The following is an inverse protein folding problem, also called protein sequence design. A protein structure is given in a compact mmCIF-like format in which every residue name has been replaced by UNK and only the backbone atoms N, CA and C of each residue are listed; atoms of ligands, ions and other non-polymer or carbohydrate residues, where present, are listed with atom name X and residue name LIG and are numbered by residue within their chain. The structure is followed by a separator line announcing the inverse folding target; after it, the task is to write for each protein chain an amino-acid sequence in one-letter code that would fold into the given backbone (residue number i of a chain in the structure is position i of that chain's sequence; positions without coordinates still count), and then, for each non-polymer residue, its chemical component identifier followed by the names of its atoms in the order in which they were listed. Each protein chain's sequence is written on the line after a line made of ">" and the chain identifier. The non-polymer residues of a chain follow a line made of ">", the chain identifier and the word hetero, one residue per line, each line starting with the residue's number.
data_IF_693250897284
#
_entry.id   IF_693250897284
#
_cell.length_a   1.000
_cell.length_b   1.000
_cell.length_c   1.000
_cell.angle_alpha   90.00
_cell.angle_beta   90.00
_cell.angle_gamma   90.00
#
_symmetry.space_group_name_H-M   'P 1'
#
loop_
_entity.id
_entity.type
_entity.pdbx_description
1 polymer ?
#
# COMPACT_ATOMS: atom_id res chain seq x y z
N UNK A 1 -1.19 13.01 -6.22
CA UNK A 1 0.16 12.74 -6.95
C UNK A 1 -0.06 12.16 -8.35
N UNK A 2 -0.22 11.07 -8.35
CA UNK A 2 -0.33 10.19 -9.34
C UNK A 2 -1.24 10.95 -10.88
N UNK A 3 -2.14 11.12 -10.54
CA UNK A 3 -2.40 12.29 -11.47
C UNK A 3 -1.73 13.59 -11.94
N UNK A 4 -0.86 14.17 -11.25
CA UNK A 4 -0.24 15.15 -11.87
C UNK A 4 0.95 14.84 -12.63
N UNK A 5 1.11 13.41 -12.36
CA UNK A 5 2.45 12.19 -13.00
C UNK A 5 2.16 12.09 -14.16
N UNK A 6 0.70 11.66 -14.28
CA UNK A 6 -0.02 11.42 -15.20
C UNK A 6 -0.30 12.20 -16.37
N UNK A 7 -0.72 13.81 -16.24
CA UNK A 7 -1.07 15.24 -16.69
C UNK A 7 0.08 15.62 -17.38
N UNK A 8 1.68 15.44 -16.43
CA UNK A 8 3.21 16.14 -17.06
C UNK A 8 3.40 15.11 -17.91
N UNK A 9 3.24 13.94 -17.79
CA UNK A 9 3.68 13.06 -19.25
C UNK A 9 2.79 13.53 -20.55
N UNK A 10 2.46 14.25 -20.96
CA UNK A 10 1.17 15.33 -22.00
C UNK A 10 2.28 16.05 -22.50
N UNK A 11 2.64 17.01 -21.87
CA UNK A 11 3.66 18.11 -22.37
C UNK A 11 4.87 17.47 -22.55
N UNK A 12 5.66 16.58 -21.64
CA UNK A 12 6.80 15.84 -22.42
C UNK A 12 6.52 15.11 -23.65
N UNK A 13 5.62 14.26 -23.67
CA UNK A 13 5.31 13.41 -24.98
C UNK A 13 5.57 14.68 -26.08
N UNK A 14 4.93 15.66 -25.99
CA UNK A 14 4.93 16.79 -26.71
C UNK A 14 6.11 17.15 -27.45
N UNK A 15 6.60 17.69 -25.91
CA UNK A 15 8.58 18.41 -26.18
C UNK A 15 9.30 17.59 -27.21
N UNK A 16 9.12 15.98 -27.06
CA UNK A 16 9.80 14.98 -27.40
C UNK A 16 9.52 14.45 -28.85
N UNK A 17 8.12 14.49 -29.39
CA UNK A 17 7.57 14.53 -30.45
C UNK A 17 7.91 15.65 -31.44
N UNK A 18 7.55 17.11 -30.89
CA UNK A 18 7.89 17.89 -31.26
C UNK A 18 9.55 18.28 -32.13
N UNK A 19 10.35 18.23 -31.15
CA UNK A 19 11.99 18.29 -31.40
C UNK A 19 12.57 16.73 -32.25
N UNK A 20 11.66 15.72 -32.68
CA UNK A 20 12.10 14.43 -33.10
C UNK A 20 13.33 13.94 -32.88
N UNK A 21 13.04 14.16 -31.21
CA UNK A 21 14.04 13.11 -30.22
C UNK A 21 13.95 11.45 -30.93
N UNK A 22 15.34 11.06 -30.40
CA UNK A 22 15.22 9.69 -30.88
C UNK A 22 13.78 8.78 -29.74
N UNK A 23 13.79 7.60 -31.36
CA UNK A 23 12.21 7.14 -30.29
C UNK A 23 12.26 6.62 -29.34
N UNK A 24 13.36 6.13 -27.98
CA UNK A 24 13.21 5.95 -26.85
C UNK A 24 12.88 6.93 -26.28
N UNK A 25 13.56 8.42 -26.16
CA UNK A 25 12.93 9.64 -25.83
C UNK A 25 11.21 10.04 -26.07
N UNK A 26 10.80 9.84 -27.47
CA UNK A 26 9.27 9.58 -27.21
C UNK A 26 8.34 8.82 -27.01
N UNK A 27 9.13 7.52 -26.72
CA UNK A 27 8.42 6.58 -26.00
C UNK A 27 8.37 6.74 -24.39
N UNK A 28 9.31 7.03 -24.19
CA UNK A 28 9.41 6.87 -22.56
C UNK A 28 8.34 7.82 -21.60
N UNK A 29 8.26 8.96 -22.07
CA UNK A 29 6.92 9.37 -21.52
C UNK A 29 5.33 9.10 -21.56
N UNK A 30 5.57 8.62 -22.52
CA UNK A 30 3.91 7.68 -22.70
C UNK A 30 3.87 6.27 -21.92
N UNK A 31 5.36 5.48 -21.48
CA UNK A 31 5.40 4.58 -20.76
C UNK A 31 5.34 4.95 -19.33
N UNK A 32 5.76 6.37 -19.43
CA UNK A 32 5.30 6.50 -17.56
C UNK A 32 4.20 7.40 -17.70
N UNK A 33 3.45 7.58 -18.57
CA UNK A 33 2.41 8.33 -18.09
C UNK A 33 0.84 7.10 -17.93
N UNK A 34 1.12 5.97 -18.95
CA UNK A 34 0.47 4.89 -18.65
C UNK A 34 0.48 4.29 -18.06
N UNK A 35 1.62 4.06 -17.29
CA UNK A 35 1.60 3.56 -15.23
C UNK A 35 0.85 4.70 -14.54
N UNK A 36 1.25 5.73 -14.95
CA UNK A 36 0.46 6.50 -13.83
C UNK A 36 -0.74 6.38 -13.86
N UNK A 37 -1.43 6.56 -15.05
CA UNK A 37 -2.58 6.32 -15.51
C UNK A 37 -3.45 5.20 -14.67
N UNK A 38 -2.46 4.08 -14.51
CA UNK A 38 -3.23 2.95 -14.13
C UNK A 38 -3.04 2.99 -12.46
N UNK A 39 -1.67 3.51 -12.08
CA UNK A 39 -1.39 4.01 -10.99
C UNK A 39 -2.65 4.97 -10.11
N UNK A 40 -2.97 5.75 -10.37
CA UNK A 40 -4.22 6.32 -10.68
C UNK A 40 -5.25 5.90 -10.73
N UNK A 41 -5.88 5.37 -11.70
CA UNK A 41 -7.07 4.21 -11.33
C UNK A 41 -7.28 3.32 -10.21
N UNK A 42 -5.87 2.44 -9.97
CA UNK A 42 -6.15 1.78 -8.64
C UNK A 42 -5.86 2.75 -7.37
N UNK A 43 -5.60 3.67 -7.07
CA UNK A 43 -6.07 4.61 -6.06
C UNK A 43 -7.23 5.18 -6.04
N UNK A 44 -8.32 5.38 -7.58
CA UNK A 44 -9.77 5.48 -7.08
C UNK A 44 -10.26 4.35 -6.25
N UNK A 45 -9.89 3.18 -7.28
CA UNK A 45 -10.74 1.82 -7.22
C UNK A 45 -10.55 1.56 -5.72
N UNK A 46 -9.73 1.34 -5.11
CA UNK A 46 -8.64 0.90 -3.85
C UNK A 46 -9.19 1.74 -2.64
N UNK A 47 -9.58 0.97 -1.87
CA UNK A 47 -10.09 2.06 -0.52
C UNK A 47 -8.61 2.82 -0.12
N UNK A 48 -8.71 3.89 0.58
CA UNK A 48 -10.17 4.89 1.07
C UNK A 48 -10.96 5.16 0.13
N UNK A 49 -11.20 5.99 -0.90
CA UNK A 49 -11.85 6.01 -1.83
C UNK A 49 -13.12 5.13 -2.31
N UNK A 50 -12.51 3.75 -2.81
CA UNK A 50 -14.06 3.56 -2.95
C UNK A 50 -14.59 3.21 -3.80
N UNK A 51 -14.26 4.25 -5.36
CA UNK A 51 -15.21 4.25 -5.94
C UNK A 51 -15.41 3.22 -7.01
N UNK A 52 -17.07 3.42 -7.91
CA UNK A 52 -17.56 2.27 -8.17
C UNK A 52 -16.79 1.67 -10.03
N UNK A 53 -16.63 0.77 -10.45
CA UNK A 53 -15.50 0.00 -11.54
C UNK A 53 -15.61 1.03 -12.68
N UNK A 54 -17.10 0.91 -12.98
CA UNK A 54 -17.44 2.37 -14.05
C UNK A 54 -17.08 3.48 -13.48
N UNK A 55 -17.39 4.12 -12.80
CA UNK A 55 -16.91 5.76 -12.63
C UNK A 55 -15.24 5.92 -12.85
N UNK A 56 -14.82 5.00 -12.01
CA UNK A 56 -13.27 5.17 -12.67
C UNK A 56 -12.78 4.59 -14.09
N UNK A 57 -13.40 4.05 -14.53
CA UNK A 57 -13.04 3.90 -15.55
C UNK A 57 -13.57 4.85 -16.70
N UNK A 58 -14.95 5.56 -16.28
CA UNK A 58 -15.27 6.72 -17.26
C UNK A 58 -14.35 7.68 -17.36
N UNK A 59 -14.11 7.77 -16.06
CA UNK A 59 -13.20 9.14 -15.54
C UNK A 59 -11.84 9.14 -15.74
N UNK A 60 -11.39 7.77 -15.64
CA UNK A 60 -9.91 7.37 -16.65
C UNK A 60 -9.92 7.85 -17.84
N UNK A 61 -10.78 7.05 -18.64
CA UNK A 61 -10.95 6.57 -20.43
C UNK A 61 -11.21 8.39 -20.41
N UNK A 62 -12.05 9.12 -20.33
CA UNK A 62 -12.39 10.24 -20.67
C UNK A 62 -11.20 11.24 -20.36
N UNK A 63 -10.35 10.80 -19.51
CA UNK A 63 -9.25 11.76 -19.07
C UNK A 63 -8.03 11.12 -19.91
N UNK A 64 -7.55 10.13 -20.57
CA UNK A 64 -6.82 9.49 -21.27
C UNK A 64 -7.47 10.03 -22.69
N UNK A 65 -8.44 10.32 -23.20
CA UNK A 65 -8.72 10.52 -24.43
C UNK A 65 -8.55 12.20 -24.60
N UNK A 66 -9.00 12.56 -23.44
CA UNK A 66 -9.04 14.44 -23.63
C UNK A 66 -6.80 14.24 -23.41
N UNK A 67 -6.40 13.90 -22.87
CA UNK A 67 -5.10 14.22 -22.72
C UNK A 67 -4.55 13.70 -24.51
N UNK A 68 -5.00 12.35 -24.70
CA UNK A 68 -4.01 12.16 -26.02
C UNK A 68 -4.91 12.97 -27.30
N UNK A 69 -5.73 13.59 -27.62
CA UNK A 69 -6.38 14.94 -28.15
C UNK A 69 -5.77 15.66 -27.96
N UNK A 70 -4.97 16.33 -26.65
CA UNK A 70 -4.41 17.75 -26.76
C UNK A 70 -2.43 17.35 -26.69
N UNK A 71 -2.30 16.14 -26.80
CA UNK A 71 -0.91 15.61 -27.09
C UNK A 71 -0.71 15.89 -28.51
N UNK A 72 -1.61 15.19 -29.28
CA UNK A 72 -1.85 14.97 -30.70
C UNK A 72 -1.88 16.58 -31.34
N UNK A 73 -2.88 17.16 -30.92
CA UNK A 73 -3.41 18.65 -31.36
C UNK A 73 -2.34 19.79 -30.96
N UNK A 74 -1.43 19.40 -30.09
CA UNK A 74 -0.46 20.29 -29.37
C UNK A 74 1.06 20.08 -30.53
N UNK A 75 1.14 18.44 -30.45
CA UNK A 75 2.52 18.12 -30.67
C UNK A 75 2.90 18.43 -32.44
N UNK A 76 1.09 18.85 -33.24
CA UNK A 76 1.16 18.44 -34.82
C UNK A 76 1.36 20.57 -35.13
N UNK A 77 0.92 21.13 -34.00
CA UNK A 77 0.33 22.96 -33.60
C UNK A 77 2.22 23.00 -33.11
N UNK A 78 3.05 22.35 -32.72
CA UNK A 78 4.45 22.69 -32.64
C UNK A 78 5.54 22.17 -33.48
N UNK A 79 4.94 21.13 -34.07
CA UNK A 79 5.62 20.75 -35.09
C UNK A 79 5.77 21.33 -36.40
N UNK A 80 4.45 21.77 -36.60
CA UNK A 80 4.46 22.95 -37.71
C UNK A 80 5.22 24.19 -37.59
N UNK A 81 5.42 24.76 -36.12
CA UNK A 81 6.17 25.78 -35.88
C UNK A 81 7.78 25.71 -35.85
N UNK A 82 7.71 24.78 -35.37
CA UNK A 82 9.19 24.48 -35.79
C UNK A 82 9.88 23.97 -36.63
N UNK A 83 9.08 23.61 -37.85
CA UNK A 83 9.64 23.69 -39.48
C UNK A 83 9.64 24.80 -40.02
N UNK A 84 9.03 26.01 -39.25
CA UNK A 84 9.27 27.22 -39.83
C UNK A 84 10.49 28.00 -39.13
N UNK A 85 11.04 27.23 -38.04
CA UNK A 85 12.71 27.57 -37.46
C UNK A 85 12.14 28.43 -36.33
N UNK A 86 10.70 28.64 -35.38
CA UNK A 86 10.67 28.87 -34.23
C UNK A 86 10.83 27.94 -33.16
N UNK A 87 12.08 27.65 -32.57
CA UNK A 87 11.86 26.84 -31.19
C UNK A 87 11.21 27.04 -29.68
N UNK A 88 11.22 28.49 -29.72
CA UNK A 88 10.70 29.09 -28.48
C UNK A 88 9.78 28.47 -27.32
N UNK A 89 8.76 28.24 -28.84
CA UNK A 89 7.53 27.15 -28.12
C UNK A 89 7.59 25.91 -27.49
N UNK A 90 8.84 25.35 -28.20
CA UNK A 90 8.97 23.68 -27.72
C UNK A 90 10.03 24.14 -26.44
N UNK A 91 10.69 25.31 -26.24
CA UNK A 91 11.36 25.34 -24.99
C UNK A 91 10.08 25.81 -23.70
N UNK A 92 9.02 26.51 -24.42
CA UNK A 92 8.14 26.42 -23.03
C UNK A 92 7.70 25.27 -22.39
N UNK A 93 7.07 24.60 -23.55
CA UNK A 93 6.21 23.00 -23.54
C UNK A 93 6.77 22.18 -22.46
N UNK A 94 8.40 22.43 -22.61
CA UNK A 94 9.26 21.17 -22.14
C UNK A 94 9.69 22.02 -20.28
N UNK A 95 9.59 23.53 -20.37
CA UNK A 95 9.74 23.80 -18.86
C UNK A 95 8.39 23.80 -18.27
N UNK A 96 7.39 23.89 -18.73
CA UNK A 96 6.01 23.63 -18.33
C UNK A 96 5.72 22.42 -17.73
N UNK A 97 6.41 21.32 -18.28
CA UNK A 97 6.25 19.95 -18.16
C UNK A 97 7.53 19.69 -16.94
N UNK A 98 8.95 19.84 -17.01
CA UNK A 98 9.67 19.97 -15.94
C UNK A 98 8.94 20.58 -14.66
N UNK A 99 8.10 21.62 -14.45
CA UNK A 99 7.74 22.53 -13.49
C UNK A 99 6.15 21.39 -13.03
N UNK A 100 5.64 21.65 -13.89
CA UNK A 100 4.66 19.58 -13.42
C UNK A 100 4.65 18.67 -12.64
N UNK A 101 6.46 18.18 -13.55
CA UNK A 101 6.77 16.98 -12.76
C UNK A 101 7.35 17.44 -11.52
N UNK A 102 8.15 18.17 -11.42
CA UNK A 102 8.45 18.66 -9.81
C UNK A 102 7.62 18.64 -8.77
N UNK A 103 6.43 19.15 -9.20
CA UNK A 103 5.52 19.54 -8.59
C UNK A 103 4.82 18.27 -8.51
N UNK A 104 4.62 17.34 -8.85
CA UNK A 104 4.61 15.95 -8.83
C UNK A 104 4.79 15.45 -7.86
N UNK A 105 6.23 15.46 -7.64
CA UNK A 105 7.52 14.80 -6.78
C UNK A 105 7.58 15.76 -5.53
N UNK A 106 6.84 16.72 -5.36
CA UNK A 106 6.90 17.65 -4.09
C UNK A 106 6.10 16.57 -2.61
N UNK A 107 4.76 16.00 -2.75
CA UNK A 107 4.22 14.81 -1.65
C UNK A 107 5.04 14.71 -1.48
N UNK A 108 5.82 13.08 -2.22
CA UNK A 108 6.86 12.36 -2.19
C UNK A 108 8.04 13.06 -0.61
N UNK A 109 8.44 14.27 -1.29
CA UNK A 109 9.45 14.79 -1.06
C UNK A 109 9.07 15.47 0.49
N UNK A 110 7.93 15.95 0.25
CA UNK A 110 7.36 16.31 1.79
C UNK A 110 7.24 15.42 2.75
N UNK A 111 6.74 14.22 2.52
CA UNK A 111 6.43 12.93 3.57
C UNK A 111 8.14 12.31 3.33
N UNK A 112 9.26 12.65 2.73
CA UNK A 112 9.86 12.02 2.97
C UNK A 112 11.07 12.67 4.29
N UNK A 113 10.81 14.39 4.31
CA UNK A 113 10.97 15.32 5.51
C UNK A 113 10.74 14.98 6.27
N UNK A 114 9.02 14.69 6.63
CA UNK A 114 8.72 14.63 8.06
C UNK A 114 8.82 13.58 8.67
N UNK A 115 9.12 12.45 8.07
CA UNK A 115 9.29 11.11 8.29
C UNK A 115 10.61 10.50 8.57
N UNK A 116 11.68 11.75 8.88
CA UNK A 116 13.01 11.51 9.18
C UNK A 116 13.58 10.29 8.11
N UNK A 117 13.05 9.85 6.75
CA UNK A 117 13.92 9.79 5.69
C UNK A 117 12.95 8.03 5.61
N UNK A 118 11.89 8.09 6.32
CA UNK A 118 11.06 6.17 5.61
C UNK A 118 10.41 6.21 4.37
N UNK A 119 10.55 6.11 3.05
CA UNK A 119 9.64 6.75 1.84
C UNK A 119 8.60 5.07 2.45
N UNK A 120 7.35 5.45 2.66
CA UNK A 120 6.16 4.93 2.89
C UNK A 120 5.33 5.16 1.34
N UNK A 121 5.09 4.24 0.60
CA UNK A 121 4.09 4.74 -0.07
C UNK A 121 4.31 4.75 -1.50
N UNK A 122 5.94 4.59 -2.01
CA UNK A 122 6.75 4.61 -3.50
C UNK A 122 7.11 3.33 -3.93
N UNK A 123 6.43 2.51 -4.31
CA UNK A 123 7.26 1.26 -5.21
C UNK A 123 8.21 1.29 -5.79
N UNK A 124 9.25 0.81 -5.24
CA UNK A 124 10.84 1.10 -5.74
C UNK A 124 11.04 0.55 -6.92
N UNK A 125 10.50 0.00 -7.75
CA UNK A 125 10.59 -1.08 -8.71
C UNK A 125 10.37 0.42 -9.92
N UNK A 126 9.09 0.89 -9.65
CA UNK A 126 8.48 2.18 -10.59
C UNK A 126 9.66 3.18 -10.51
N UNK A 127 10.02 3.64 -9.42
CA UNK A 127 10.92 4.88 -9.42
C UNK A 127 12.17 4.69 -9.53
N UNK A 128 12.64 2.74 -9.51
CA UNK A 128 14.01 2.45 -10.72
C UNK A 128 13.68 2.22 -12.16
N UNK A 129 12.65 2.38 -12.31
CA UNK A 129 12.32 2.20 -13.75
C UNK A 129 12.39 3.37 -14.19
N UNK A 130 11.73 4.35 -13.44
CA UNK A 130 11.32 6.00 -13.87
C UNK A 130 13.37 6.53 -14.08
N UNK A 131 14.32 6.09 -13.02
CA UNK A 131 15.26 6.77 -13.19
C UNK A 131 16.25 6.22 -13.98
N UNK A 132 16.42 4.29 -14.01
CA UNK A 132 17.01 4.30 -15.32
C UNK A 132 16.52 4.52 -16.81
N UNK A 133 14.70 5.01 -16.96
CA UNK A 133 14.91 5.49 -18.01
C UNK A 133 15.14 6.96 -18.33
N UNK A 134 14.90 7.71 -17.37
CA UNK A 134 15.99 8.91 -17.15
C UNK A 134 17.94 8.64 -17.69
N UNK A 135 18.16 8.28 -16.94
CA UNK A 135 19.46 7.91 -17.06
C UNK A 135 19.96 7.27 -18.56
N UNK A 136 19.19 6.24 -19.18
CA UNK A 136 19.78 6.15 -20.34
C UNK A 136 19.06 6.97 -21.41
N UNK A 137 18.13 7.92 -21.53
CA UNK A 137 17.73 8.49 -22.23
C UNK A 137 18.35 10.32 -22.11
N UNK A 138 19.36 10.70 -20.95
CA UNK A 138 20.09 11.02 -21.27
C UNK A 138 21.39 10.64 -21.61
N UNK A 139 21.84 9.35 -21.22
CA UNK A 139 22.66 9.01 -22.04
C UNK A 139 22.78 8.48 -23.77
N UNK A 140 21.64 8.36 -24.28
CA UNK A 140 21.25 8.56 -25.61
C UNK A 140 21.47 9.93 -25.88
N UNK A 141 21.13 11.41 -25.33
CA UNK A 141 21.54 12.72 -25.60
C UNK A 141 23.10 12.55 -25.66
N UNK A 142 23.82 12.19 -24.51
CA UNK A 142 24.90 12.41 -24.56
C UNK A 142 25.70 12.14 -25.48
N UNK A 143 25.78 10.64 -26.03
CA UNK A 143 26.96 9.85 -26.85
C UNK A 143 25.79 10.12 -28.75
N UNK A 144 24.75 11.00 -28.14
CA UNK A 144 24.03 11.52 -30.42
C UNK A 144 25.05 12.10 -30.40
N UNK A 145 26.06 11.75 -31.88
CA UNK A 145 26.43 12.44 -32.67
C UNK A 145 25.44 13.47 -33.67
N UNK A 146 25.43 14.42 -33.82
CA UNK A 146 24.68 15.29 -34.13
C UNK A 146 24.28 16.70 -33.63
N UNK A 147 23.55 16.80 -33.87
CA UNK A 147 22.42 18.48 -32.91
C UNK A 147 22.60 18.05 -31.48
N UNK A 148 23.46 18.87 -30.90
CA UNK A 148 23.19 18.79 -29.28
C UNK A 148 22.38 19.63 -28.80
N UNK A 149 20.87 18.70 -28.29
CA UNK A 149 19.79 19.25 -27.48
C UNK A 149 20.38 19.35 -25.99
N UNK A 150 20.85 20.62 -25.78
CA UNK A 150 21.16 21.10 -24.54
C UNK A 150 20.29 21.03 -24.02
N UNK A 151 18.93 21.67 -24.17
CA UNK A 151 17.79 21.45 -23.47
C UNK A 151 17.03 20.05 -22.89
N UNK A 152 17.25 19.41 -23.93
CA UNK A 152 17.17 18.06 -22.98
C UNK A 152 17.55 17.20 -22.38
N UNK A 153 18.91 17.13 -22.09
CA UNK A 153 20.16 17.28 -21.61
C UNK A 153 19.68 17.89 -20.09
N UNK A 154 19.56 19.12 -20.44
CA UNK A 154 18.98 20.15 -18.52
C UNK A 154 18.00 19.13 -18.06
N UNK A 155 17.22 19.19 -19.09
CA UNK A 155 15.58 18.92 -18.94
C UNK A 155 15.80 16.88 -18.07
N UNK A 156 16.18 16.30 -18.47
CA UNK A 156 16.85 15.24 -17.66
C UNK A 156 17.81 14.97 -16.94
N UNK A 157 18.72 15.52 -16.42
CA UNK A 157 19.49 15.82 -15.67
C UNK A 157 19.27 16.50 -14.52
N UNK A 158 17.73 17.33 -14.71
CA UNK A 158 17.54 17.66 -13.52
C UNK A 158 16.29 16.57 -12.62
N UNK A 159 15.67 16.12 -13.72
CA UNK A 159 14.66 14.75 -13.46
C UNK A 159 15.42 14.03 -12.70
N UNK A 160 16.39 13.46 -13.14
CA UNK A 160 17.25 12.03 -12.53
C UNK A 160 17.92 12.73 -11.47
N UNK A 161 18.41 13.85 -11.26
CA UNK A 161 18.68 14.37 -9.79
C UNK A 161 17.76 14.60 -8.91
N UNK A 162 16.46 15.32 -9.03
CA UNK A 162 15.34 14.78 -8.47
C UNK A 162 15.21 13.14 -8.04
N UNK A 163 14.80 12.57 -8.75
CA UNK A 163 14.71 10.71 -8.69
C UNK A 163 16.01 9.97 -7.76
N UNK A 164 17.16 10.51 -8.29
CA UNK A 164 18.04 9.58 -7.45
C UNK A 164 18.34 10.43 -6.44
N UNK A 165 18.22 11.69 -6.11
CA UNK A 165 17.91 11.89 -4.67
C UNK A 165 17.09 11.62 -3.72
N UNK A 166 15.92 10.96 -4.33
CA UNK A 166 14.54 10.25 -3.11
C UNK A 166 15.08 8.63 -3.16
N UNK A 167 15.54 8.35 -4.24
CA UNK A 167 16.29 7.24 -4.28
C UNK A 167 17.86 6.80 -3.30
N UNK A 168 18.65 7.62 -3.12
CA UNK A 168 20.09 7.89 -2.28
C UNK A 168 19.19 8.29 -0.88
N UNK A 169 18.17 8.86 -0.50
CA UNK A 169 17.26 9.18 0.79
C UNK A 169 17.08 7.97 1.05
N UNK A 170 16.44 6.90 0.42
CA UNK A 170 16.05 6.07 0.84
C UNK A 170 17.20 4.76 0.96
N UNK A 171 18.09 4.77 0.56
CA UNK A 171 19.16 4.34 0.75
C UNK A 171 19.87 4.31 1.69
N UNK A 172 20.52 5.84 2.53
CA UNK A 172 20.88 5.96 3.83
C UNK A 172 19.48 5.74 4.70
N UNK A 173 18.64 5.83 4.82
CA UNK A 173 17.65 5.71 5.31
C UNK A 173 17.86 3.69 5.84
N UNK A 174 17.20 2.92 5.12
CA UNK A 174 17.73 1.13 5.11
C UNK A 174 18.91 1.38 5.71
N UNK A 175 20.18 1.71 5.03
CA UNK A 175 20.95 1.78 5.80
C UNK A 175 21.16 2.01 7.36
N UNK A 176 21.11 3.34 7.79
CA UNK A 176 20.50 3.58 9.03
C UNK A 176 19.69 2.78 10.26
N UNK A 177 18.77 2.16 9.51
CA UNK A 177 17.81 1.60 10.21
C UNK A 177 17.93 -0.37 9.46
N UNK A 178 19.19 -0.09 9.62
CA UNK A 178 18.99 -1.77 9.37
C UNK A 178 19.70 -2.64 10.39
N UNK A 179 20.11 -1.61 11.65
CA UNK A 179 20.47 -2.10 12.85
C UNK A 179 19.80 -2.06 13.92
N UNK A 180 18.53 -1.34 13.68
CA UNK A 180 17.44 -1.04 14.75
C UNK A 180 16.00 -2.41 13.95
N UNK A 181 16.23 -2.68 12.57
CA UNK A 181 15.37 -4.15 12.16
C UNK A 181 16.38 -4.99 12.56
N UNK A 182 17.49 -5.22 12.86
CA UNK A 182 17.82 -6.78 13.05
C UNK A 182 17.50 -6.72 14.37
N UNK A 183 17.78 -5.81 15.18
CA UNK A 183 16.76 -5.43 16.81
C UNK A 183 16.04 -6.24 16.89
N UNK A 184 15.10 -5.34 16.04
CA UNK A 184 13.52 -5.82 16.01
C UNK A 184 13.20 -7.69 15.26
N UNK A 185 13.82 -7.75 14.75
CA UNK A 185 14.02 -9.39 14.42
C UNK A 185 14.19 -9.98 15.31
N UNK A 186 15.15 -9.85 15.40
CA UNK A 186 16.07 -10.42 16.90
C UNK A 186 14.85 -10.46 17.99
N UNK A 187 14.02 -9.11 18.45
CA UNK A 187 13.23 -9.36 19.66
C UNK A 187 11.60 -9.85 18.96
N UNK A 188 11.89 -10.10 17.63
CA UNK A 188 10.33 -10.85 17.50
C UNK A 188 10.32 -12.20 17.16
N UNK A 189 11.68 -12.72 16.86
CA UNK A 189 12.54 -13.72 17.01
C UNK A 189 12.16 -14.44 18.73
N UNK A 190 12.70 -13.98 19.28
CA UNK A 190 13.05 -13.80 20.80
C UNK A 190 11.54 -14.06 21.62
N UNK A 191 10.33 -13.32 21.14
CA UNK A 191 9.37 -13.36 21.99
C UNK A 191 8.62 -14.39 20.84
N UNK A 192 8.78 -14.85 19.45
CA UNK A 192 8.01 -16.29 19.27
C UNK A 192 8.79 -17.33 19.83
N UNK A 193 10.07 -17.07 20.45
CA UNK A 193 11.10 -18.37 21.24
C UNK A 193 10.37 -18.51 22.27
N UNK A 194 10.09 -17.83 22.85
CA UNK A 194 8.86 -17.74 24.32
C UNK A 194 7.82 -17.86 24.22
N UNK A 195 7.10 -18.02 23.48
CA UNK A 195 5.34 -18.02 23.01
C UNK A 195 5.12 -19.60 23.12
N UNK A 196 6.45 -20.35 22.68
CA UNK A 196 6.49 -21.75 22.57
C UNK A 196 7.53 -21.91 23.74
N UNK A 197 6.81 -23.29 25.10
CA UNK A 197 6.15 -23.84 25.09
C UNK A 197 5.18 -23.36 26.34
N UNK A 198 3.93 -22.10 25.91
CA UNK A 198 3.24 -21.96 27.10
C UNK A 198 1.99 -22.29 26.75
N UNK A 199 1.73 -23.04 25.34
CA UNK A 199 0.52 -23.64 25.20
C UNK A 199 0.46 -25.18 25.80
N UNK A 200 2.09 -25.92 25.86
CA UNK A 200 1.48 -27.00 26.21
C UNK A 200 1.25 -26.94 28.01
N UNK A 201 1.68 -25.80 29.41
CA UNK A 201 1.55 -26.00 30.41
C UNK A 201 0.13 -25.63 30.58
N UNK A 202 -0.69 -24.92 30.17
CA UNK A 202 -2.13 -24.54 30.03
C UNK A 202 -2.93 -25.63 29.55
N UNK A 203 -2.91 -26.52 28.80
CA UNK A 203 -3.54 -27.82 27.95
C UNK A 203 -3.58 -28.69 29.18
N UNK A 204 -2.29 -28.95 29.70
CA UNK A 204 -2.56 -29.87 30.52
C UNK A 204 -3.30 -29.41 32.23
N UNK A 205 -3.14 -28.81 32.47
CA UNK A 205 -4.10 -27.38 33.34
C UNK A 205 -5.63 -27.68 33.49
N UNK A 206 -5.85 -27.66 32.24
CA UNK A 206 -7.05 -27.76 31.73
C UNK A 206 -7.89 -29.25 32.22
N UNK A 207 -7.80 -29.58 31.60
CA UNK A 207 -8.08 -31.19 31.73
C UNK A 207 -8.17 -31.74 33.05
N UNK A 208 -7.33 -31.75 33.96
CA UNK A 208 -7.68 -31.47 35.36
C UNK A 208 -8.77 -31.22 35.89
N UNK A 209 -9.21 -29.81 35.86
CA UNK A 209 -9.88 -29.09 35.85
C UNK A 209 -11.62 -29.54 35.52
N UNK A 210 -11.69 -30.08 34.91
CA UNK A 210 -13.19 -30.64 33.74
C UNK A 210 -13.13 -32.34 34.67
N UNK A 211 -11.89 -32.79 34.70
CA UNK A 211 -12.21 -34.26 35.34
C UNK A 211 -12.66 -33.66 36.83
N UNK A 212 -12.47 -32.63 37.62
CA UNK A 212 -12.63 -32.84 39.58
C UNK A 212 -14.38 -32.08 39.22
N UNK A 213 -14.82 -31.24 37.94
CA UNK A 213 -16.25 -31.33 37.78
C UNK A 213 -17.02 -31.84 37.60
N UNK A 214 -16.66 -33.21 36.74
CA UNK A 214 -17.38 -34.33 36.62
C UNK A 214 -17.54 -35.11 37.62
N UNK A 215 -17.07 -35.26 38.46
CA UNK A 215 -17.19 -35.88 40.00
C UNK A 215 -18.09 -34.97 41.27
N UNK A 216 -18.06 -33.73 41.04
CA UNK A 216 -18.69 -33.41 41.83
C UNK A 216 -20.67 -33.30 41.25
N UNK A 217 -20.73 -33.18 40.12
CA UNK A 217 -22.30 -33.64 39.63
C UNK A 217 -22.49 -34.95 39.73
N UNK A 218 -21.69 -35.64 39.81
CA UNK A 218 -22.31 -37.24 39.84
C UNK A 218 -22.33 -37.04 41.50
N UNK A 219 -21.78 -36.56 42.64
CA UNK A 219 -22.22 -36.35 44.14
C UNK A 219 -23.60 -35.38 44.26
N UNK A 220 -23.89 -34.82 43.86
CA UNK A 220 -24.64 -33.72 43.53
C UNK A 220 -26.15 -34.54 43.57
N UNK A 221 -26.36 -35.37 42.31
CA UNK A 221 -27.78 -36.53 42.02
C UNK A 221 -27.68 -38.00 43.07
N UNK A 222 -25.95 -38.02 43.82
CA UNK A 222 -26.43 -39.17 44.87
C UNK A 222 -26.95 -38.70 45.93
N UNK A 223 -26.55 -37.41 46.22
CA UNK A 223 -27.16 -36.66 47.82
C UNK A 223 -28.64 -36.59 47.90
N UNK A 224 -29.19 -36.21 46.43
CA UNK A 224 -30.17 -35.40 46.44
C UNK A 224 -31.63 -36.43 46.07
N UNK A 225 -30.55 -38.02 45.79
CA UNK A 225 -31.10 -39.24 46.02
C UNK A 225 -31.71 -39.63 47.16
N UNK A 226 -30.85 -39.85 47.99
CA UNK A 226 -30.15 -40.10 48.98
C UNK A 226 -31.55 -39.72 50.47
N UNK A 227 -31.04 -38.51 50.32
CA UNK A 227 -31.89 -37.40 51.35
C UNK A 227 -33.66 -37.05 50.69
N UNK A 228 -33.86 -37.86 49.57
CA UNK A 228 -35.39 -37.99 49.24
C UNK A 228 -35.84 -39.55 49.85
N UNK A 229 -34.77 -40.62 49.69
CA UNK A 229 -35.33 -41.70 50.10
C UNK A 229 -35.33 -41.76 52.12
N UNK A 230 -34.61 -40.80 52.40
CA UNK A 230 -34.30 -40.51 54.09
C UNK A 230 -35.82 -39.69 54.44
N UNK A 231 -36.24 -38.76 53.44
CA UNK A 231 -37.42 -37.88 54.01
C UNK A 231 -38.88 -39.31 54.23
N UNK A 232 -38.78 -40.19 53.45
CA UNK A 232 -39.94 -40.92 52.62
C UNK A 232 -40.07 -41.91 53.51
N UNK A 233 -38.48 -42.82 54.13
CA UNK A 233 -38.77 -43.35 55.24
C UNK A 233 -38.92 -42.88 56.78
N UNK A 234 -38.76 -41.59 56.68
CA UNK A 234 -39.03 -40.93 57.88
C UNK A 234 -40.79 -40.69 58.54
N UNK A 235 -41.36 -40.54 57.23
CA UNK A 235 -43.08 -40.66 57.05
C UNK A 235 -43.74 -41.60 57.42
N UNK A 236 -42.75 -42.81 56.85
CA UNK A 236 -43.42 -44.66 57.83
C UNK A 236 -43.84 -44.95 58.74
N UNK A 237 -42.73 -44.11 59.57
CA UNK A 237 -42.32 -44.22 60.77
C UNK A 237 -43.20 -43.79 62.06
N UNK A 238 -43.31 -42.02 61.29
CA UNK A 238 -44.69 -41.49 62.53
C UNK A 238 -45.95 -41.60 62.18
N UNK A 239 -46.12 -43.12 61.35
CA UNK A 239 -47.60 -43.23 61.11
C UNK A 239 -48.10 -44.56 61.67
N UNK A 240 -47.19 -45.05 62.56
CA UNK A 240 -47.16 -46.88 63.35
C UNK A 240 -47.50 -46.24 65.05
N UNK A 241 -47.70 -45.35 65.90
CA UNK A 241 -47.78 -44.58 66.69
C UNK A 241 -48.97 -43.98 67.34
N UNK A 242 -49.54 -43.56 66.47
CA UNK A 242 -51.08 -42.53 66.53
C UNK A 242 -52.27 -43.72 66.76
N UNK A 243 -52.03 -44.45 66.58
CA UNK A 243 -53.47 -45.68 66.19
C UNK A 243 -53.46 -46.32 67.37
N UNK A 244 -53.19 -46.65 68.47
CA UNK A 244 -53.89 -47.54 69.48
C UNK A 244 -54.61 -47.16 71.19
N UNK A 245 -54.66 -45.57 71.02
CA UNK A 245 -55.38 -44.61 72.03
C UNK A 245 -56.51 -43.85 71.79
N UNK A 246 -57.65 -44.96 71.10
CA UNK A 246 -59.01 -43.90 70.92
C UNK A 246 -60.09 -44.73 70.57
N UNK A 247 -60.10 -46.06 71.42
CA UNK A 247 -61.16 -47.55 71.38
C UNK A 247 -61.37 -47.54 72.99
N UNK A 248 -61.54 -46.74 73.33
CA UNK A 248 -62.80 -47.02 74.97
C UNK A 248 -63.52 -45.94 75.12
N UNK A 249 -64.69 -45.78 74.84
CA UNK A 249 -65.90 -45.73 75.28
C UNK A 249 -67.38 -46.46 74.80
#
# INVERSE_FOLDING_TARGET
>A
MLFLWASSAVPFGVYFIAQRGGVALQVQPQIFGFFSFIGWFQCLYYPPIQRPMKYCLTLVGCTVVLAVCVEVGLAIGFRYLYDRGHTWPNLMIGIIASVLLAAGLLPPYYELWKRGGQVVGINFLFLSLDSLGALFSFLSLLFQKGTFDVLGCVLYLIVLGLEVGIMSSHIIWLLRTRKQRKLQKEMTVANEGEEGPKEALEAEGTDISESLTATDDVKKDTEAVENAAVENAAVEDTGAVKRDVATQV
#
